data_IF_001227560657
#
_entry.id   IF_001227560657
#
_cell.length_a   1.000
_cell.length_b   1.000
_cell.length_c   1.000
_cell.angle_alpha   90.00
_cell.angle_beta   90.00
_cell.angle_gamma   90.00
#
_symmetry.space_group_name_H-M   'P 1'
#
loop_
_entity.id
_entity.type
_entity.pdbx_description
1 polymer ?
#
# COMPACT_ATOMS: atom_id res chain seq x y z
N UNK A 1 10.31 35.14 21.42
CA UNK A 1 10.96 35.55 21.02
C UNK A 1 11.01 37.11 20.93
N UNK A 2 11.78 37.77 21.70
CA UNK A 2 11.68 39.18 21.93
C UNK A 2 12.20 39.62 20.38
N UNK A 3 11.40 40.42 19.37
CA UNK A 3 12.15 40.82 18.38
C UNK A 3 11.49 40.79 16.47
N UNK A 4 10.16 39.43 17.21
CA UNK A 4 9.66 39.34 15.77
C UNK A 4 8.76 40.44 15.41
N UNK A 5 8.82 41.09 14.34
CA UNK A 5 7.71 42.05 13.89
C UNK A 5 6.16 41.22 13.51
N UNK A 6 6.06 40.56 13.70
CA UNK A 6 5.28 39.64 12.84
C UNK A 6 4.21 39.08 13.81
N UNK A 7 3.22 39.00 13.82
CA UNK A 7 2.38 38.36 14.16
C UNK A 7 1.74 37.07 14.16
N UNK A 8 1.85 36.38 15.06
CA UNK A 8 0.92 34.95 15.10
C UNK A 8 -0.24 34.89 14.90
N UNK A 9 -0.87 34.10 14.36
CA UNK A 9 -2.07 33.84 14.44
C UNK A 9 -2.41 32.38 14.90
N UNK A 10 -3.13 31.78 16.05
CA UNK A 10 -3.16 30.70 16.90
C UNK A 10 -4.70 30.59 16.98
N UNK A 11 -4.92 28.92 16.55
CA UNK A 11 -6.44 28.53 16.88
C UNK A 11 -6.65 26.95 17.53
N UNK A 12 -7.42 26.74 17.99
CA UNK A 12 -7.88 24.96 18.29
C UNK A 12 -8.74 24.73 17.32
N UNK A 13 -8.20 23.36 16.71
CA UNK A 13 -8.96 22.39 15.66
C UNK A 13 -9.67 21.32 16.04
N UNK A 14 -10.35 20.96 15.34
CA UNK A 14 -11.88 20.20 15.70
C UNK A 14 -11.29 18.88 16.40
N UNK A 15 -9.82 18.39 16.03
CA UNK A 15 -9.27 17.81 16.91
C UNK A 15 -8.45 18.30 18.37
N UNK A 16 -8.74 19.14 18.43
CA UNK A 16 -8.43 19.37 20.05
C UNK A 16 -6.83 19.97 19.77
N UNK A 17 -6.28 19.93 18.87
CA UNK A 17 -5.20 20.12 18.88
C UNK A 17 -4.43 22.17 18.27
N UNK A 18 -3.97 22.13 18.85
CA UNK A 18 -3.70 24.07 18.68
C UNK A 18 -2.90 23.55 17.44
N UNK A 19 -3.22 24.98 16.28
CA UNK A 19 -2.52 24.98 15.30
C UNK A 19 -2.02 26.70 15.15
N UNK A 20 -0.99 27.34 14.31
CA UNK A 20 -0.33 28.55 14.96
C UNK A 20 0.27 28.40 13.64
N UNK A 21 0.27 29.79 12.71
CA UNK A 21 0.72 30.34 11.90
C UNK A 21 1.45 31.91 11.90
N UNK A 22 2.40 32.17 10.80
CA UNK A 22 2.54 33.71 10.85
C UNK A 22 1.60 34.07 9.98
N UNK A 23 1.11 35.50 10.25
CA UNK A 23 0.55 36.32 9.31
C UNK A 23 1.56 37.04 8.77
N UNK A 24 2.51 37.04 8.71
CA UNK A 24 3.53 37.77 7.82
C UNK A 24 3.49 39.22 7.49
N UNK A 25 2.62 39.85 8.77
CA UNK A 25 2.30 41.46 8.86
C UNK A 25 3.07 42.22 10.00
N UNK A 26 3.50 43.28 9.88
CA UNK A 26 3.90 44.14 10.88
C UNK A 26 3.11 45.10 11.64
N UNK A 27 2.08 45.25 11.10
CA UNK A 27 0.54 46.32 11.40
C UNK A 27 -0.32 45.22 11.66
N UNK A 28 -0.79 45.72 12.87
CA UNK A 28 -2.28 45.06 13.53
C UNK A 28 -2.93 45.17 13.32
N UNK A 29 -3.61 45.93 12.59
CA UNK A 29 -5.35 45.71 11.70
C UNK A 29 -5.03 44.88 10.35
N UNK A 30 -4.07 44.67 9.53
CA UNK A 30 -3.23 43.55 8.67
C UNK A 30 -3.16 42.44 8.94
N UNK A 31 -2.57 42.23 10.25
CA UNK A 31 -2.78 41.13 11.13
C UNK A 31 -3.46 40.52 11.22
N UNK A 32 -4.55 41.20 11.65
CA UNK A 32 -6.14 40.76 12.05
C UNK A 32 -6.97 40.14 10.73
N UNK A 33 -6.74 41.23 9.69
CA UNK A 33 -7.51 40.61 8.63
C UNK A 33 -6.88 39.32 8.22
N UNK A 34 -5.29 39.71 7.81
CA UNK A 34 -4.74 38.03 7.23
C UNK A 34 -5.27 37.02 8.25
N UNK A 35 -5.23 37.01 9.45
CA UNK A 35 -5.79 35.97 10.40
C UNK A 35 -6.72 35.24 10.01
N UNK A 36 -7.90 36.33 10.09
CA UNK A 36 -9.21 35.33 9.64
C UNK A 36 -9.37 34.70 8.44
N UNK A 37 -8.44 35.38 7.38
CA UNK A 37 -8.52 34.82 6.46
C UNK A 37 -7.37 33.43 6.43
N UNK A 38 -6.75 33.28 7.06
CA UNK A 38 -5.65 31.75 7.67
C UNK A 38 -6.21 30.81 8.43
N UNK A 39 -7.44 31.42 8.98
CA UNK A 39 -8.12 30.69 10.12
C UNK A 39 -9.14 29.93 8.46
N UNK A 40 -9.85 31.07 8.11
CA UNK A 40 -10.67 30.33 6.90
C UNK A 40 -9.93 29.19 6.09
N UNK A 41 -9.16 29.55 5.50
CA UNK A 41 -7.94 29.07 4.33
C UNK A 41 -7.78 27.25 5.61
N UNK A 42 -7.79 27.46 6.78
CA UNK A 42 -7.29 26.41 7.35
C UNK A 42 -8.78 25.47 7.39
N UNK A 43 -9.52 26.19 7.59
CA UNK A 43 -10.44 25.09 7.93
C UNK A 43 -11.80 24.84 6.54
N UNK A 44 -11.59 25.29 5.29
CA UNK A 44 -11.50 25.23 4.35
C UNK A 44 -11.05 23.72 3.79
N UNK A 45 -9.56 23.67 4.01
CA UNK A 45 -8.40 22.28 3.99
C UNK A 45 -8.92 20.85 4.79
N UNK A 46 -9.29 21.71 5.95
CA UNK A 46 -10.05 20.48 6.80
C UNK A 46 -10.95 19.84 6.24
N UNK A 47 -12.49 20.80 5.80
CA UNK A 47 -13.74 20.30 5.00
C UNK A 47 -13.55 19.50 3.93
N UNK A 48 -12.17 19.70 3.27
CA UNK A 48 -12.04 18.84 1.60
C UNK A 48 -10.89 17.92 2.11
N UNK A 49 -10.85 17.48 3.49
CA UNK A 49 -9.66 16.25 3.80
C UNK A 49 -8.51 16.73 3.17
N UNK A 50 -8.12 17.83 2.86
CA UNK A 50 -6.73 18.12 3.08
C UNK A 50 -5.56 18.37 3.78
N UNK A 51 -4.25 17.91 3.19
CA UNK A 51 -2.97 18.04 4.45
C UNK A 51 -3.17 19.83 4.55
N UNK A 52 -2.93 20.13 5.88
CA UNK A 52 -2.77 21.05 6.27
C UNK A 52 -1.25 21.94 6.57
N UNK A 53 -0.41 20.55 6.12
CA UNK A 53 1.38 21.04 5.45
C UNK A 53 1.35 20.44 4.10
N UNK A 54 1.95 21.57 3.64
CA UNK A 54 3.02 20.89 2.24
C UNK A 54 3.39 19.90 2.44
N UNK A 55 2.99 18.70 1.94
CA UNK A 55 3.50 17.56 2.14
C UNK A 55 4.60 17.41 0.91
N UNK A 56 6.12 16.71 0.80
CA UNK A 56 6.73 16.95 -0.16
C UNK A 56 6.16 15.64 -1.08
N UNK A 57 7.12 15.91 -2.31
CA UNK A 57 6.38 14.70 -3.19
C UNK A 57 6.47 13.59 -2.80
N UNK A 58 7.64 12.95 -2.21
CA UNK A 58 8.19 11.69 -1.24
C UNK A 58 7.43 11.48 -0.76
N UNK A 59 6.90 12.23 0.83
CA UNK A 59 5.75 12.37 1.62
C UNK A 59 4.22 12.19 1.23
N UNK A 60 3.81 12.52 0.27
CA UNK A 60 2.94 11.94 -0.85
C UNK A 60 2.62 10.60 -1.62
N UNK A 61 3.85 10.13 -2.18
CA UNK A 61 4.00 8.94 -2.64
C UNK A 61 4.18 8.39 -1.49
N UNK A 62 5.00 8.27 -0.27
CA UNK A 62 4.91 7.33 0.44
C UNK A 62 3.47 7.37 1.48
N UNK A 63 2.78 8.55 1.38
CA UNK A 63 1.40 8.20 2.18
C UNK A 63 0.36 7.41 0.89
N UNK A 64 0.51 7.79 -0.27
CA UNK A 64 -0.31 7.24 -1.52
C UNK A 64 0.18 5.67 -1.12
N UNK A 65 1.63 5.21 -0.88
CA UNK A 65 1.97 3.95 -0.92
C UNK A 65 1.62 3.09 0.43
N UNK A 66 0.90 4.12 1.33
CA UNK A 66 0.44 3.62 2.38
C UNK A 66 -1.23 3.49 2.67
N UNK A 67 -1.92 4.09 1.37
CA UNK A 67 -3.23 3.73 1.01
C UNK A 67 -3.50 2.56 -0.42
N UNK A 68 -2.78 2.03 -0.12
CA UNK A 68 -3.84 1.20 -1.09
C UNK A 68 -3.37 -0.64 -0.26
N UNK A 69 -3.85 -0.84 0.59
CA UNK A 69 -4.19 -2.28 0.78
C UNK A 69 -5.50 -2.91 1.54
N UNK A 70 -6.16 -1.88 1.39
CA UNK A 70 -7.76 -2.22 1.72
C UNK A 70 -8.69 -1.62 0.81
N UNK A 71 -8.95 -1.96 -0.76
CA UNK A 71 -9.31 -1.46 -1.94
C UNK A 71 -10.68 -2.55 -1.74
N UNK A 72 -11.86 -2.14 -1.03
CA UNK A 72 -12.95 -2.58 -1.70
C UNK A 72 -13.08 -1.74 -3.12
N UNK A 73 -13.19 -2.22 -4.15
CA UNK A 73 -13.28 -1.68 -5.90
C UNK A 73 -12.36 -1.44 -6.58
N UNK A 74 -11.97 -2.72 -7.59
CA UNK A 74 -11.64 -2.67 -8.59
C UNK A 74 -9.82 -1.94 -8.41
N UNK A 75 -9.49 -3.68 -8.28
CA UNK A 75 -7.42 -2.99 -7.77
C UNK A 75 -7.25 -3.71 -9.16
N UNK A 76 -6.41 -3.43 -10.24
CA UNK A 76 -5.24 -3.82 -9.98
C UNK A 76 -4.51 -4.47 -9.29
N UNK A 77 -4.29 -5.90 -9.12
CA UNK A 77 -3.58 -6.66 -8.13
C UNK A 77 -2.26 -6.16 -7.99
N UNK A 78 -1.63 -5.62 -8.04
CA UNK A 78 -0.30 -5.22 -8.15
C UNK A 78 -0.12 -5.33 -6.44
N UNK A 79 0.52 -6.83 -6.29
CA UNK A 79 1.25 -7.49 -5.22
C UNK A 79 2.36 -7.12 -4.76
N UNK A 80 2.95 -6.03 -3.98
CA UNK A 80 4.02 -5.59 -3.50
C UNK A 80 4.66 -6.37 -2.65
N UNK A 81 5.58 -6.98 -2.50
CA UNK A 81 6.79 -7.34 -1.66
C UNK A 81 7.78 -6.73 -1.06
N UNK A 82 7.64 -6.04 0.46
CA UNK A 82 8.70 -5.08 0.44
C UNK A 82 10.28 -5.92 0.71
N UNK A 83 11.25 -5.03 0.64
CA UNK A 83 12.68 -5.43 0.55
C UNK A 83 12.78 -6.48 1.99
N UNK A 84 12.32 -6.37 3.02
CA UNK A 84 12.74 -6.93 4.14
C UNK A 84 12.08 -8.49 4.53
N UNK A 85 11.45 -8.86 3.70
CA UNK A 85 10.92 -10.31 3.80
C UNK A 85 9.61 -10.66 3.33
N UNK A 86 8.89 -11.59 3.48
CA UNK A 86 7.33 -11.79 3.01
C UNK A 86 6.54 -11.56 4.21
N UNK A 87 6.12 -10.10 4.09
CA UNK A 87 5.01 -9.56 5.09
C UNK A 87 3.90 -10.54 4.35
N UNK A 88 2.85 -11.34 5.42
CA UNK A 88 1.40 -11.94 5.03
C UNK A 88 0.84 -10.64 4.41
N UNK A 89 0.07 -11.18 3.52
CA UNK A 89 -1.06 -9.66 2.74
C UNK A 89 -2.16 -11.07 2.23
N UNK A 90 -3.20 -10.42 3.39
CA UNK A 90 -4.44 -10.29 2.79
C UNK A 90 -5.56 -10.17 1.62
N UNK A 91 -5.61 -10.44 0.00
CA UNK A 91 -6.45 -10.15 -0.60
C UNK A 91 -7.82 -10.34 -0.67
N UNK A 92 -8.79 -9.56 -0.52
CA UNK A 92 -10.24 -9.51 -0.21
C UNK A 92 -11.11 -9.48 -1.15
N UNK A 93 -10.44 -9.23 -2.64
CA UNK A 93 -11.92 -9.68 -3.47
C UNK A 93 -11.63 -9.86 -4.77
N UNK A 94 -10.08 -10.95 -4.62
CA UNK A 94 -9.53 -11.49 -6.42
C UNK A 94 -10.38 -11.55 -7.04
N UNK A 95 -10.47 -11.24 -8.03
CA UNK A 95 -11.24 -11.92 -9.74
C UNK A 95 -10.01 -12.30 -10.61
N UNK A 96 -9.99 -13.76 -10.58
CA UNK A 96 -9.95 -14.78 -11.62
C UNK A 96 -9.73 -14.09 -12.67
N UNK A 97 -8.88 -14.13 -14.18
CA UNK A 97 -8.88 -13.51 -15.05
C UNK A 97 -8.66 -12.24 -15.25
N UNK A 98 -9.21 -11.53 -14.60
CA UNK A 98 -9.10 -9.53 -14.18
C UNK A 98 -8.36 -9.64 -13.97
N UNK A 99 -7.56 -10.23 -12.16
CA UNK A 99 -6.36 -9.52 -11.25
C UNK A 99 -5.42 -10.45 -12.16
N UNK A 100 -4.30 -9.76 -11.70
CA UNK A 100 -2.69 -10.47 -11.56
C UNK A 100 -2.05 -10.43 -10.61
N UNK A 101 -0.93 -11.20 -9.75
CA UNK A 101 -0.29 -11.42 -8.90
C UNK A 101 1.29 -11.24 -8.66
N UNK A 102 1.59 -10.22 -8.80
CA UNK A 102 2.83 -10.05 -9.70
C UNK A 102 3.76 -10.36 -8.57
N UNK A 103 4.74 -11.68 -8.64
CA UNK A 103 5.82 -12.23 -8.64
C UNK A 103 7.13 -11.66 -9.01
N UNK A 104 8.23 -11.24 -7.60
CA UNK A 104 9.35 -10.45 -8.18
C UNK A 104 10.12 -11.46 -8.02
N UNK A 105 11.15 -11.65 -9.05
CA UNK A 105 12.21 -12.86 -9.04
C UNK A 105 13.28 -12.47 -8.27
N UNK A 106 13.26 -11.57 -7.79
CA UNK A 106 14.55 -10.90 -6.80
C UNK A 106 14.47 -11.59 -5.69
N UNK A 107 13.00 -11.95 -5.20
CA UNK A 107 12.61 -12.21 -3.74
C UNK A 107 11.96 -13.51 -3.77
N UNK A 108 11.36 -14.19 -4.73
CA UNK A 108 10.80 -15.55 -5.34
C UNK A 108 11.95 -16.34 -5.92
N UNK A 109 13.00 -16.68 -5.74
CA UNK A 109 13.92 -17.23 -6.33
C UNK A 109 14.19 -19.00 -6.42
N UNK A 110 14.55 -19.11 -7.59
CA UNK A 110 14.36 -20.70 -7.82
C UNK A 110 13.53 -21.42 -8.91
N UNK A 111 13.33 -20.47 -9.92
CA UNK A 111 12.43 -20.99 -11.13
C UNK A 111 12.38 -19.78 -12.24
N UNK A 112 12.31 -18.49 -11.54
CA UNK A 112 11.84 -17.29 -12.08
C UNK A 112 12.26 -17.24 -13.15
N UNK A 113 12.70 -18.14 -14.30
CA UNK A 113 14.30 -17.48 -15.04
C UNK A 113 13.64 -16.68 -16.36
N UNK A 114 12.18 -16.60 -16.27
CA UNK A 114 11.75 -15.26 -17.20
C UNK A 114 10.79 -14.43 -16.95
N UNK A 115 10.71 -13.45 -16.88
CA UNK A 115 9.72 -12.05 -16.56
C UNK A 115 8.52 -12.76 -17.85
N UNK A 116 6.93 -12.08 -17.25
CA UNK A 116 5.84 -12.56 -18.06
C UNK A 116 5.41 -13.59 -17.03
N UNK A 117 4.11 -14.08 -17.76
CA UNK A 117 3.30 -14.91 -17.25
C UNK A 117 4.07 -16.01 -16.51
N UNK A 118 2.87 -16.68 -15.26
CA UNK A 118 3.74 -17.79 -14.57
C UNK A 118 3.82 -19.25 -15.28
N UNK A 119 4.26 -19.94 -15.16
CA UNK A 119 4.34 -21.07 -16.34
C UNK A 119 3.44 -22.33 -15.47
N UNK A 120 2.66 -22.58 -15.93
CA UNK A 120 1.51 -23.64 -15.93
C UNK A 120 1.96 -24.76 -14.37
N UNK A 121 2.88 -24.92 -15.11
CA UNK A 121 4.16 -26.32 -14.27
C UNK A 121 4.69 -26.26 -12.60
N UNK A 122 4.67 -24.41 -12.66
CA UNK A 122 4.99 -23.90 -10.65
C UNK A 122 4.07 -23.67 -10.55
N UNK A 123 2.17 -23.46 -10.88
CA UNK A 123 1.33 -23.25 -10.24
C UNK A 123 1.06 -24.74 -9.90
N UNK A 124 0.25 -24.97 -8.64
CA UNK A 124 -0.27 -25.54 -8.12
C UNK A 124 -1.67 -26.05 -7.02
N UNK A 125 -2.84 -26.11 -6.85
CA UNK A 125 -3.76 -26.13 -6.27
C UNK A 125 -3.74 -27.39 -4.91
N UNK A 126 -3.84 -27.36 -3.91
CA UNK A 126 -4.02 -27.84 -2.93
C UNK A 126 -2.95 -29.20 -2.62
N UNK A 127 -2.45 -29.53 -3.94
CA UNK A 127 -1.30 -30.55 -3.93
C UNK A 127 -0.30 -30.22 -4.73
N UNK A 128 1.15 -29.79 -3.78
CA UNK A 128 2.33 -29.72 -4.52
C UNK A 128 2.79 -30.75 -5.22
N UNK A 129 3.60 -30.21 -6.22
CA UNK A 129 4.86 -31.39 -7.24
C UNK A 129 5.93 -30.84 -7.09
N UNK A 130 6.95 -31.74 -7.34
CA UNK A 130 8.25 -31.25 -7.08
C UNK A 130 8.76 -30.07 -7.99
N UNK A 131 7.74 -29.93 -9.09
CA UNK A 131 7.92 -29.04 -9.98
C UNK A 131 7.19 -27.37 -9.90
N UNK A 132 6.73 -27.78 -8.63
CA UNK A 132 5.39 -26.45 -8.40
C UNK A 132 6.23 -25.63 -7.28
N UNK A 133 6.49 -24.43 -7.29
CA UNK A 133 6.83 -23.10 -6.84
C UNK A 133 6.03 -21.98 -6.18
N UNK A 134 4.29 -22.30 -6.25
CA UNK A 134 3.37 -21.48 -6.07
C UNK A 134 2.58 -22.63 -5.88
N UNK A 135 1.81 -22.64 -4.51
CA UNK A 135 0.31 -23.49 -4.03
C UNK A 135 -0.68 -22.78 -3.41
N UNK A 136 -1.50 -22.69 -4.29
CA UNK A 136 -2.78 -22.29 -3.76
C UNK A 136 -3.79 -23.00 -2.83
N UNK A 137 -4.34 -23.20 -1.86
CA UNK A 137 -5.15 -23.76 -0.69
C UNK A 137 -6.02 -23.32 -0.66
N UNK A 138 -7.23 -24.02 -1.85
CA UNK A 138 -8.64 -23.49 -1.71
C UNK A 138 -9.11 -23.40 -0.41
N UNK A 139 -9.01 -24.32 0.46
CA UNK A 139 -9.78 -23.89 1.69
C UNK A 139 -10.07 -22.75 2.56
N UNK A 140 -7.89 -22.67 2.80
CA UNK A 140 -7.86 -21.60 3.16
C UNK A 140 -7.73 -20.31 2.76
N UNK A 141 -7.73 -20.07 1.42
CA UNK A 141 -7.44 -19.30 0.38
C UNK A 141 -5.52 -18.89 0.33
N UNK A 142 -5.35 -19.93 1.69
CA UNK A 142 -3.67 -19.35 1.51
C UNK A 142 -2.53 -19.45 0.36
N UNK A 143 -2.15 -18.93 0.03
CA UNK A 143 -0.52 -18.97 -0.90
C UNK A 143 0.61 -18.89 -0.78
N UNK A 144 1.24 -19.92 -0.97
CA UNK A 144 2.45 -20.77 -0.66
C UNK A 144 3.54 -20.65 -1.62
N UNK A 145 4.92 -20.28 -1.17
CA UNK A 145 5.93 -20.26 -2.10
C UNK A 145 7.19 -21.59 -1.45
N UNK A 146 7.22 -21.94 -2.15
CA UNK A 146 8.66 -23.38 -2.04
C UNK A 146 9.61 -22.45 -3.41
N UNK A 147 10.86 -22.14 -3.00
CA UNK A 147 11.99 -22.63 -3.71
C UNK A 147 12.39 -23.09 -4.84
N UNK A 148 11.95 -24.75 -4.22
CA UNK A 148 12.37 -25.86 -4.77
C UNK A 148 11.36 -27.08 -5.02
N UNK A 149 10.22 -26.39 -4.43
CA UNK A 149 8.84 -27.42 -4.92
C UNK A 149 9.16 -28.58 -3.65
N UNK A 150 10.69 -29.21 -3.12
CA UNK A 150 10.56 -30.07 -2.47
C UNK A 150 9.96 -30.35 -1.39
N UNK A 151 9.94 -29.00 -0.64
CA UNK A 151 9.53 -28.93 0.87
C UNK A 151 9.92 -29.65 1.73
N UNK A 152 11.89 -29.97 1.37
CA UNK A 152 12.65 -29.87 2.10
C UNK A 152 13.98 -29.10 2.49
N UNK A 153 14.65 -29.28 1.23
CA UNK A 153 15.65 -28.49 1.54
C UNK A 153 15.20 -26.62 1.65
N UNK A 154 14.10 -26.34 1.58
CA UNK A 154 13.34 -25.32 1.57
C UNK A 154 12.04 -25.94 1.89
N UNK A 155 11.33 -24.84 3.20
CA UNK A 155 10.15 -25.22 3.86
C UNK A 155 9.67 -24.28 2.70
N UNK A 156 7.70 -24.41 2.62
CA UNK A 156 6.77 -23.41 1.44
C UNK A 156 6.67 -21.96 2.88
N UNK A 157 6.62 -20.98 2.00
CA UNK A 157 6.40 -20.13 3.06
C UNK A 157 5.11 -19.41 2.51
N UNK A 158 4.36 -19.22 3.39
CA UNK A 158 2.74 -18.39 3.15
C UNK A 158 3.33 -16.50 2.80
N UNK A 159 2.68 -16.65 1.69
CA UNK A 159 2.79 -15.24 1.15
C UNK A 159 1.84 -14.22 1.32
N UNK A 160 0.54 -14.67 0.89
CA UNK A 160 -0.32 -14.37 0.98
C UNK A 160 -1.78 -14.58 1.12
N UNK A 161 -2.80 -14.19 1.57
CA UNK A 161 -3.85 -15.45 1.44
C UNK A 161 -5.19 -14.66 0.73
N UNK A 162 -5.87 -15.08 0.10
CA UNK A 162 -7.17 -14.67 -1.04
C UNK A 162 -8.55 -15.15 0.10
N UNK A 163 -8.91 -14.11 0.63
CA UNK A 163 -9.77 -14.15 1.78
C UNK A 163 -11.64 -14.86 1.03
N UNK A 164 -11.71 -14.43 -0.77
CA UNK A 164 -12.52 -14.55 -0.83
C UNK A 164 -12.66 -16.40 -1.47
N UNK A 165 -11.20 -17.16 -1.83
CA UNK A 165 -11.33 -18.02 -1.92
C UNK A 165 -11.66 -18.36 -3.10
N UNK A 166 -11.04 -17.75 -4.44
CA UNK A 166 -11.53 -18.03 -5.75
C UNK A 166 -10.95 -19.51 -6.43
N UNK A 167 -12.57 -20.06 -7.15
CA UNK A 167 -12.39 -21.58 -7.55
C UNK A 167 -11.73 -21.60 -8.51
N UNK A 168 -11.46 -20.57 -9.55
CA UNK A 168 -10.63 -20.63 -10.66
C UNK A 168 -9.34 -20.22 -10.94
N UNK A 169 -8.44 -19.62 -9.80
CA UNK A 169 -7.54 -19.79 -9.75
C UNK A 169 -6.00 -20.51 -10.49
N UNK A 170 -5.34 -19.61 -10.90
CA UNK A 170 -4.63 -20.29 -12.43
C UNK A 170 -3.42 -19.28 -12.15
N UNK A 171 -2.04 -20.33 -12.78
CA UNK A 171 -1.02 -19.79 -13.14
C UNK A 171 -0.99 -18.67 -14.14
N UNK A 172 -2.12 -18.32 -15.21
CA UNK A 172 -2.43 -17.06 -15.90
C UNK A 172 -2.57 -15.62 -14.85
N UNK A 173 -2.90 -16.06 -13.56
CA UNK A 173 -3.49 -14.94 -12.36
C UNK A 173 -1.41 -14.71 -12.06
N UNK A 174 -1.28 -14.86 -12.63
CA UNK A 174 0.71 -14.33 -11.26
C UNK A 174 1.34 -13.81 -12.60
N UNK A 175 2.15 -12.96 -12.75
CA UNK A 175 3.44 -12.87 -13.25
C UNK A 175 4.13 -12.30 -12.47
N UNK A 176 5.48 -12.69 -13.34
CA UNK A 176 6.96 -12.86 -13.13
C UNK A 176 7.44 -11.48 -13.47
N UNK A 177 8.07 -10.61 -12.37
CA UNK A 177 8.85 -9.70 -12.81
C UNK A 177 10.32 -9.71 -12.43
#
# INVERSE_FOLDING_TARGET
RSGSNQWQCRFRLPNCQWHSMSTGQADLEEAKHTSIALYEQTMAKISQELSLKSKSFKQLAEEDLVVDFVTSGTVRADAYVTKSGLSLVTITDFVHSEDKIDLSSSIFTGAFNTSGCLDSTLFATDTWSNSSRVCYNSSTGALAFDQDGSGTSYSATTFAVLSNKPTGLSASDFVVI
#
